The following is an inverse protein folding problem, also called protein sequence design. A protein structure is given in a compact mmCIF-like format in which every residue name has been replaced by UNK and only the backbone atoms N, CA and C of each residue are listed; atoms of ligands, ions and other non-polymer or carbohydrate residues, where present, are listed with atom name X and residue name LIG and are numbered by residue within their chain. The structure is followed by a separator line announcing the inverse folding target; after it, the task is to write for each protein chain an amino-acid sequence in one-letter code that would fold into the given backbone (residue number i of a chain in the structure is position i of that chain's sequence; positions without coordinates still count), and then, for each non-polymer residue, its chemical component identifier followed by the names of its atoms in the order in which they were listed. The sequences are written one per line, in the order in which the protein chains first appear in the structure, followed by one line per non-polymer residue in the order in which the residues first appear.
data_IF_161402452299
#
_entry.id   IF_161402452299
#
_cell.length_a   1.000
_cell.length_b   1.000
_cell.length_c   1.000
_cell.angle_alpha   90.00
_cell.angle_beta   90.00
_cell.angle_gamma   90.00
#
_symmetry.space_group_name_H-M   'P 1'
#
loop_
_entity.id
_entity.type
_entity.pdbx_description
1 polymer ?
#
# COMPACT_ATOMS: atom_id res chain seq x y z
N UNK A 1 1.71 3.36 21.74
CA UNK A 1 2.50 3.61 22.76
C UNK A 1 0.77 3.36 24.23
N UNK A 2 1.28 3.53 25.69
CA UNK A 2 0.39 3.78 26.44
C UNK A 2 -0.79 4.78 26.37
N UNK A 3 -0.20 6.18 26.20
CA UNK A 3 -1.05 7.06 25.71
C UNK A 3 -2.19 6.76 24.81
N UNK A 4 -1.79 6.39 23.37
CA UNK A 4 -2.79 5.97 22.26
C UNK A 4 -3.98 4.73 22.45
N UNK A 5 -3.17 3.53 23.94
CA UNK A 5 -4.40 2.62 24.19
C UNK A 5 -5.80 3.56 24.96
N UNK A 6 -5.19 4.45 26.11
CA UNK A 6 -6.24 5.12 26.89
C UNK A 6 -6.45 5.81 26.14
N UNK A 7 -6.26 6.51 24.86
CA UNK A 7 -7.21 7.50 24.20
C UNK A 7 -8.13 6.64 23.09
N UNK A 8 -7.61 5.22 22.78
CA UNK A 8 -8.84 4.64 22.26
C UNK A 8 -9.62 3.95 23.29
N UNK A 9 -9.42 3.58 24.46
CA UNK A 9 -10.59 3.25 25.58
C UNK A 9 -11.02 4.10 25.26
N UNK A 10 -10.63 5.53 25.64
CA UNK A 10 -11.84 6.57 25.83
C UNK A 10 -12.66 7.09 24.48
N UNK A 11 -12.41 6.83 23.35
CA UNK A 11 -12.76 6.77 22.37
C UNK A 11 -14.06 5.68 21.90
N UNK A 12 -13.79 4.69 22.31
CA UNK A 12 -14.68 3.08 22.10
C UNK A 12 -15.57 3.27 23.36
N UNK A 13 -15.33 3.68 24.44
CA UNK A 13 -16.41 4.23 25.77
C UNK A 13 -17.39 5.32 25.48
N UNK A 14 -16.97 5.59 24.60
CA UNK A 14 -18.10 7.34 24.16
C UNK A 14 -18.69 6.86 22.30
N UNK A 15 -18.13 5.70 22.09
CA UNK A 15 -18.75 5.55 20.63
C UNK A 15 -20.39 4.33 21.06
N UNK A 16 -21.05 4.78 19.93
CA UNK A 16 -22.34 3.50 20.17
C UNK A 16 -22.96 3.24 18.11
N UNK A 17 -23.66 2.28 18.75
CA UNK A 17 -24.02 1.45 17.33
C UNK A 17 -24.62 2.76 17.02
N UNK A 18 -24.41 3.10 15.44
CA UNK A 18 -25.87 4.02 14.96
C UNK A 18 -25.45 5.47 15.35
N UNK A 19 -24.17 6.10 15.28
CA UNK A 19 -23.71 7.53 16.28
C UNK A 19 -23.79 8.28 14.99
N UNK A 20 -22.73 8.00 14.62
CA UNK A 20 -22.75 8.91 13.30
C UNK A 20 -23.77 8.94 12.36
N UNK A 21 -23.73 10.52 12.12
CA UNK A 21 -24.81 10.83 11.23
C UNK A 21 -25.08 10.66 9.85
N UNK A 22 -26.16 10.93 8.78
CA UNK A 22 -25.87 10.72 7.35
C UNK A 22 -24.87 11.36 6.88
N UNK A 23 -24.83 12.93 7.37
CA UNK A 23 -23.32 13.80 6.68
C UNK A 23 -21.90 13.25 7.21
N UNK A 24 -21.55 12.65 8.35
CA UNK A 24 -20.51 12.51 8.42
C UNK A 24 -20.14 10.98 7.96
N UNK A 25 -21.03 10.10 7.95
CA UNK A 25 -20.46 8.73 6.79
C UNK A 25 -20.83 9.33 5.27
N UNK A 26 -21.08 10.52 5.36
CA UNK A 26 -20.90 11.38 3.67
C UNK A 26 -19.20 11.68 3.50
N UNK A 27 -19.28 12.08 4.35
CA UNK A 27 -18.00 12.73 4.40
C UNK A 27 -16.69 11.60 4.68
N UNK A 28 -16.81 10.50 5.58
CA UNK A 28 -15.78 9.49 5.79
C UNK A 28 -16.21 8.64 4.26
N UNK A 29 -16.82 8.47 3.32
CA UNK A 29 -17.00 7.69 1.97
C UNK A 29 -16.08 8.43 1.08
N UNK A 30 -16.49 9.76 1.20
CA UNK A 30 -15.41 11.08 0.45
C UNK A 30 -13.93 11.02 0.77
N UNK A 31 -13.61 10.90 1.81
CA UNK A 31 -11.93 10.75 2.20
C UNK A 31 -11.57 9.41 1.43
N UNK A 32 -12.53 8.64 1.68
CA UNK A 32 -12.16 6.91 1.56
C UNK A 32 -11.91 6.89 -0.36
N UNK A 33 -12.80 7.65 -1.38
CA UNK A 33 -12.25 7.61 -2.37
C UNK A 33 -11.14 8.71 -2.61
N UNK A 34 -10.97 9.44 -2.07
CA UNK A 34 -9.36 10.45 -2.07
C UNK A 34 -8.58 9.46 -1.54
N UNK A 35 -8.52 8.58 -0.85
CA UNK A 35 -7.73 7.41 -0.68
C UNK A 35 -7.36 6.44 -1.63
N UNK A 36 -8.38 6.18 -2.26
CA UNK A 36 -8.30 4.80 -2.92
C UNK A 36 -7.81 5.29 -4.84
N UNK A 37 -8.51 6.48 -4.75
CA UNK A 37 -7.53 7.34 -5.89
C UNK A 37 -5.80 7.55 -5.80
N UNK A 38 -5.46 7.75 -4.58
CA UNK A 38 -4.20 8.10 -4.54
C UNK A 38 -3.12 6.64 -4.21
N UNK A 39 -3.93 5.71 -4.15
CA UNK A 39 -3.19 4.30 -3.80
C UNK A 39 -2.81 3.76 -5.24
N UNK A 40 -1.81 3.09 -5.39
CA UNK A 40 -1.60 2.55 -7.00
C UNK A 40 -1.81 0.93 -6.73
N UNK A 41 -1.51 0.71 -5.32
CA UNK A 41 -1.80 -0.60 -4.51
C UNK A 41 -1.82 -0.71 -3.25
N UNK A 42 -2.83 -2.11 -3.00
CA UNK A 42 -3.23 -1.82 -1.94
C UNK A 42 -2.16 -2.95 -0.58
N UNK A 43 -0.78 -2.41 -0.77
CA UNK A 43 0.31 -3.31 -0.27
C UNK A 43 0.51 -2.61 1.04
N UNK A 44 -0.20 -3.60 2.33
CA UNK A 44 0.27 -3.29 3.78
C UNK A 44 1.96 -3.66 4.51
N UNK A 45 2.75 -3.59 3.34
CA UNK A 45 3.78 -3.74 3.86
C UNK A 45 4.08 -4.94 4.73
N UNK A 46 3.41 -5.54 5.01
CA UNK A 46 3.14 -6.92 5.51
C UNK A 46 4.96 -8.04 5.88
N UNK A 47 5.21 -7.83 4.69
CA UNK A 47 6.96 -8.57 4.29
C UNK A 47 6.21 -10.09 4.24
N UNK A 48 5.16 -10.86 4.24
CA UNK A 48 5.03 -12.25 3.73
C UNK A 48 5.49 -12.56 2.76
N UNK A 49 5.07 -11.28 1.81
CA UNK A 49 6.04 -12.15 0.19
C UNK A 49 7.86 -12.32 0.57
N UNK A 50 8.44 -11.55 1.70
CA UNK A 50 9.50 -11.44 1.25
C UNK A 50 10.44 -13.38 2.51
N UNK A 51 11.27 -13.64 1.89
CA UNK A 51 12.59 -13.39 0.70
C UNK A 51 11.98 -13.46 -0.55
N UNK A 52 11.92 -12.43 -1.48
CA UNK A 52 11.85 -12.86 -3.13
C UNK A 52 13.22 -13.45 -3.50
N UNK A 53 12.81 -14.77 -4.48
CA UNK A 53 14.22 -14.85 -4.77
C UNK A 53 15.13 -14.50 -5.63
N UNK A 54 14.66 -13.76 -6.35
CA UNK A 54 15.29 -12.39 -6.93
C UNK A 54 15.43 -11.55 -6.48
N UNK A 55 15.96 -11.34 -5.72
CA UNK A 55 16.48 -10.31 -4.58
C UNK A 55 15.57 -8.77 -4.55
N UNK A 56 13.84 -8.79 -5.03
CA UNK A 56 13.54 -8.33 -5.10
C UNK A 56 13.05 -7.54 -3.46
N UNK A 57 12.99 -6.07 -3.23
CA UNK A 57 12.26 -5.88 -2.08
C UNK A 57 10.67 -5.41 -2.45
N UNK A 58 9.92 -6.49 -2.15
CA UNK A 58 8.58 -6.07 -2.64
C UNK A 58 7.37 -4.46 -2.31
N UNK A 59 7.85 -4.85 -0.97
CA UNK A 59 7.34 -3.81 -0.18
C UNK A 59 7.77 -1.99 -0.49
N UNK A 60 9.00 -2.45 -0.40
CA UNK A 60 9.27 -0.91 -0.95
C UNK A 60 9.31 -0.54 -2.20
N UNK A 61 9.44 -2.02 -2.97
CA UNK A 61 8.77 -1.37 -4.78
C UNK A 61 7.31 -1.02 -4.32
N UNK A 62 6.96 -1.12 -3.76
CA UNK A 62 5.33 -1.36 -4.03
C UNK A 62 5.09 0.34 -3.12
N UNK A 63 5.82 0.93 -1.77
CA UNK A 63 5.59 1.90 -1.52
C UNK A 63 6.27 3.48 -1.77
N UNK A 64 7.67 2.68 -3.24
CA UNK A 64 7.56 3.85 -4.39
C UNK A 64 6.89 3.97 -5.26
N UNK A 65 5.74 2.85 -5.64
CA UNK A 65 4.78 2.58 -6.60
C UNK A 65 3.74 3.71 -6.22
N UNK A 66 3.50 3.69 -4.90
CA UNK A 66 2.55 3.82 -4.31
C UNK A 66 2.76 5.82 -4.08
N UNK A 67 4.10 6.17 -3.99
CA UNK A 67 4.04 7.82 -4.28
C UNK A 67 3.88 8.41 -5.23
N UNK A 68 3.59 7.74 -6.37
CA UNK A 68 3.19 7.67 -7.99
C UNK A 68 1.83 8.57 -7.19
N UNK A 69 1.11 8.32 -6.70
CA UNK A 69 -0.48 8.94 -6.50
C UNK A 69 -0.02 10.45 -5.89
N UNK A 70 0.61 10.57 -4.72
CA UNK A 70 0.49 12.07 -3.82
C UNK A 70 1.40 12.82 -4.69
N UNK A 71 2.39 12.15 -5.37
CA UNK A 71 3.78 13.21 -5.81
C UNK A 71 4.05 12.94 -7.63
N UNK A 72 2.97 11.59 -7.89
CA UNK A 72 3.37 12.02 -9.39
C UNK A 72 4.61 11.24 -9.47
N UNK A 73 5.15 10.96 -11.23
CA UNK A 73 6.21 10.18 -11.98
C UNK A 73 7.49 10.43 -11.07
N UNK A 74 8.09 11.67 -10.45
CA UNK A 74 9.36 12.21 -10.24
C UNK A 74 9.06 11.66 -8.49
N UNK A 75 8.32 11.77 -7.70
CA UNK A 75 8.13 11.17 -6.28
C UNK A 75 8.46 9.62 -6.78
N UNK A 76 7.45 9.03 -7.84
CA UNK A 76 7.97 7.43 -7.47
C UNK A 76 9.31 7.41 -7.60
N UNK A 77 10.00 8.16 -9.14
CA UNK A 77 10.71 7.65 -9.75
C UNK A 77 12.01 7.45 -8.29
N UNK A 78 11.99 8.75 -7.36
CA UNK A 78 12.98 9.07 -6.54
C UNK A 78 13.28 8.32 -5.72
N UNK A 79 11.63 7.36 -5.26
CA UNK A 79 12.06 6.49 -4.21
C UNK A 79 12.29 4.91 -5.02
N UNK A 80 11.93 4.70 -6.14
CA UNK A 80 12.75 3.31 -6.88
C UNK A 80 13.98 3.54 -7.11
N UNK A 81 14.69 4.69 -7.44
CA UNK A 81 16.00 5.18 -7.57
C UNK A 81 16.76 4.36 -6.63
N UNK A 82 16.17 4.28 -5.59
CA UNK A 82 17.31 3.80 -4.05
C UNK A 82 16.95 2.26 -4.09
N UNK A 83 16.13 1.71 -5.02
CA UNK A 83 16.23 0.22 -4.74
C UNK A 83 17.51 -0.82 -5.35
N UNK A 84 17.86 -1.23 -4.64
CA UNK A 84 19.30 -2.00 -5.26
C UNK A 84 18.91 -3.25 -6.38
N UNK A 85 17.28 -3.88 -6.30
CA UNK A 85 16.79 -4.44 -7.31
C UNK A 85 15.35 -3.70 -7.62
N UNK A 86 15.65 -3.76 -9.27
CA UNK A 86 14.33 -2.97 -9.92
C UNK A 86 13.07 -4.56 -9.91
N UNK A 87 12.38 -3.83 -10.21
CA UNK A 87 10.83 -4.48 -10.42
C UNK A 87 10.75 -5.48 -11.53
N UNK A 88 11.93 -4.90 -13.06
CA UNK A 88 12.25 -5.80 -14.12
C UNK A 88 12.93 -6.92 -13.68
N UNK A 89 13.57 -6.85 -12.59
CA UNK A 89 14.01 -8.30 -12.32
C UNK A 89 12.75 -9.20 -11.83
N UNK A 90 11.90 -9.11 -11.69
CA UNK A 90 10.62 -10.47 -11.49
C UNK A 90 10.58 -11.31 -12.81
N UNK A 91 10.28 -12.45 -12.23
CA UNK A 91 10.87 -13.45 -12.81
C UNK A 91 9.22 -14.28 -13.21
N UNK A 92 8.14 -13.47 -12.52
CA UNK A 92 6.80 -13.98 -12.42
C UNK A 92 6.61 -15.33 -11.91
N UNK A 93 7.39 -15.76 -10.72
CA UNK A 93 7.42 -17.41 -10.12
C UNK A 93 6.40 -17.29 -9.52
N UNK A 94 5.31 -15.85 -9.06
CA UNK A 94 4.21 -16.06 -8.07
C UNK A 94 4.47 -16.51 -6.71
N UNK A 95 5.33 -16.79 -6.74
CA UNK A 95 5.41 -17.73 -5.09
C UNK A 95 4.57 -16.06 -3.61
N UNK A 96 5.40 -15.06 -4.12
CA UNK A 96 4.87 -13.69 -3.26
C UNK A 96 3.32 -13.72 -3.34
N UNK A 97 2.61 -13.99 -4.57
CA UNK A 97 1.15 -14.13 -4.56
C UNK A 97 0.25 -14.93 -3.54
N UNK A 98 0.89 -16.38 -3.53
CA UNK A 98 0.15 -17.47 -2.93
C UNK A 98 0.08 -16.67 -1.18
N UNK A 99 1.20 -16.04 -1.03
CA UNK A 99 1.22 -15.62 0.59
C UNK A 99 0.95 -14.22 1.21
N UNK A 100 0.45 -13.95 -0.04
CA UNK A 100 -0.15 -12.17 -0.10
C UNK A 100 -1.70 -12.34 0.49
N UNK A 101 -1.68 -11.42 1.91
CA UNK A 101 -3.31 -11.38 2.44
C UNK A 101 -3.83 -10.28 2.09
N UNK A 102 -3.74 -9.56 0.89
CA UNK A 102 -4.61 -8.83 0.40
C UNK A 102 -4.68 -9.31 -1.07
N UNK A 103 -4.14 -10.38 -1.72
CA UNK A 103 -4.26 -10.92 -3.43
C UNK A 103 -3.88 -10.19 -4.04
N UNK A 104 -3.14 -9.24 -3.66
CA UNK A 104 -2.50 -8.60 -5.31
C UNK A 104 -1.93 -9.56 -5.71
N UNK A 105 -1.76 -9.33 -7.39
CA UNK A 105 -1.30 -9.79 -8.94
C UNK A 105 0.26 -9.11 -8.76
N UNK A 106 1.32 -9.71 -7.74
CA UNK A 106 2.61 -8.43 -7.65
C UNK A 106 3.44 -9.23 -8.57
N UNK A 107 3.45 -10.04 -9.67
CA UNK A 107 3.90 -10.25 -10.65
C UNK A 107 3.37 -8.82 -12.03
N UNK A 108 2.20 -9.14 -11.93
CA UNK A 108 1.64 -7.55 -12.73
C UNK A 108 1.95 -6.59 -12.64
N UNK A 109 1.92 -6.12 -11.09
CA UNK A 109 2.06 -4.59 -10.78
C UNK A 109 3.67 -4.43 -10.95
N UNK A 110 4.39 -5.45 -10.55
CA UNK A 110 6.39 -5.34 -10.89
C UNK A 110 6.37 -5.37 -12.42
N UNK A 111 5.70 -5.68 -13.30
CA UNK A 111 5.89 -5.16 -14.65
C UNK A 111 4.95 -3.99 -15.27
N UNK A 112 3.85 -3.02 -14.35
CA UNK A 112 3.42 -1.93 -14.76
C UNK A 112 4.66 -0.94 -13.94
N UNK A 113 4.90 -1.46 -12.74
CA UNK A 113 5.77 -0.17 -12.34
C UNK A 113 7.45 0.01 -12.92
N UNK A 114 7.90 -1.29 -13.79
CA UNK A 114 9.02 -1.58 -14.95
C UNK A 114 8.73 -0.34 -15.89
N UNK A 115 7.49 -0.75 -16.45
CA UNK A 115 6.94 0.14 -17.69
C UNK A 115 6.59 1.17 -17.50
N UNK A 116 6.64 1.96 -16.28
CA UNK A 116 6.38 3.34 -15.72
C UNK A 116 7.46 4.08 -16.14
N UNK A 117 8.33 2.70 -15.32
CA UNK A 117 9.85 3.78 -14.92
C UNK A 117 11.18 3.60 -16.78
N UNK A 118 10.24 3.38 -17.26
CA UNK A 118 11.32 3.60 -18.80
C UNK A 118 10.99 5.07 -19.16
#
# INVERSE_FOLDING_TARGET
TEQQVEDNLVYAGRSAVGMLTAEEKKQYEKAKEIYDKMSMVDCTGCAYCMPCPFGLNIPELFKAYNTYGPEGKDGMKREYEKQQVRSDSCRSCHRCEKVCPQNIKISEQMKKIAEMMK
#
